data_IF_238108393516
#
_entry.id   IF_238108393516
#
_cell.length_a   1.000
_cell.length_b   1.000
_cell.length_c   1.000
_cell.angle_alpha   90.00
_cell.angle_beta   90.00
_cell.angle_gamma   90.00
#
_symmetry.space_group_name_H-M   'P 1'
#
loop_
_entity.id
_entity.type
_entity.pdbx_description
1 polymer ?
#
# COMPACT_ATOMS: atom_id res chain seq x y z
N UNK A 1 17.80 -37.88 0.93
CA UNK A 1 16.15 -38.72 0.66
C UNK A 1 15.23 -37.74 1.28
N UNK A 2 14.90 -37.44 2.64
CA UNK A 2 14.46 -37.14 3.44
C UNK A 2 14.03 -35.25 2.91
N UNK A 3 15.12 -34.81 2.61
CA UNK A 3 15.36 -33.56 2.57
C UNK A 3 14.61 -33.18 1.26
N UNK A 4 14.57 -34.11 -0.26
CA UNK A 4 13.72 -33.79 -1.13
C UNK A 4 12.51 -34.22 -0.85
N UNK A 5 12.30 -34.83 0.26
CA UNK A 5 10.80 -35.48 -0.03
C UNK A 5 10.10 -34.04 1.25
N UNK A 6 10.35 -33.29 1.97
CA UNK A 6 10.04 -32.74 2.58
C UNK A 6 9.96 -31.15 1.57
N UNK A 7 11.06 -30.91 1.19
CA UNK A 7 11.19 -29.67 -0.54
C UNK A 7 10.07 -30.13 -1.42
N UNK A 8 9.64 -31.32 -1.47
CA UNK A 8 8.40 -31.79 -2.49
C UNK A 8 7.03 -31.73 -2.00
N UNK A 9 7.07 -32.13 -0.86
CA UNK A 9 5.64 -31.59 0.36
C UNK A 9 5.40 -30.82 0.63
N UNK A 10 6.60 -29.41 1.21
CA UNK A 10 6.41 -27.96 1.33
C UNK A 10 5.73 -27.49 -0.28
N UNK A 11 6.55 -27.82 -1.35
CA UNK A 11 6.16 -27.01 -2.38
C UNK A 11 4.95 -27.72 -2.86
N UNK A 12 4.17 -28.33 -2.62
CA UNK A 12 2.72 -28.67 -3.02
C UNK A 12 1.65 -27.95 -1.93
N UNK A 13 2.00 -28.22 -0.87
CA UNK A 13 1.45 -27.23 0.14
C UNK A 13 1.45 -26.21 -0.17
N UNK A 14 2.20 -25.07 -0.41
CA UNK A 14 2.30 -23.53 -0.87
C UNK A 14 1.79 -23.83 -1.97
N UNK A 15 1.62 -24.44 -2.99
CA UNK A 15 0.91 -24.62 -4.49
C UNK A 15 -0.40 -24.23 -4.09
N UNK A 16 -1.03 -25.49 -2.70
CA UNK A 16 -2.79 -25.19 -2.79
C UNK A 16 -2.77 -23.96 -1.92
N UNK A 17 -1.77 -23.88 -1.25
CA UNK A 17 -2.27 -22.35 -0.78
C UNK A 17 -2.25 -20.96 -1.85
N UNK A 18 -1.49 -21.21 -2.24
CA UNK A 18 -1.48 -19.74 -3.28
C UNK A 18 -2.32 -20.05 -3.98
N UNK A 19 -2.51 -21.03 -4.64
CA UNK A 19 -4.66 -21.44 -5.54
C UNK A 19 -5.78 -20.58 -4.49
N UNK A 20 -5.56 -21.14 -3.23
CA UNK A 20 -6.55 -20.83 -2.03
C UNK A 20 -6.24 -19.21 -2.00
N UNK A 21 -5.42 -18.63 -2.06
CA UNK A 21 -5.18 -17.22 -1.81
C UNK A 21 -5.85 -16.32 -2.25
N UNK A 22 -6.74 -16.56 -3.46
CA UNK A 22 -7.90 -15.92 -3.83
C UNK A 22 -9.12 -15.56 -3.43
N UNK A 23 -9.07 -16.72 -2.51
CA UNK A 23 -10.17 -16.70 -1.66
C UNK A 23 -10.10 -16.77 0.13
N UNK A 24 -8.58 -15.92 0.08
CA UNK A 24 -8.32 -15.27 1.22
C UNK A 24 -8.43 -13.75 1.33
N UNK A 25 -8.04 -13.22 0.26
CA UNK A 25 -8.03 -11.59 0.10
C UNK A 25 -8.69 -11.29 -1.16
N UNK A 26 -9.36 -11.24 -1.06
CA UNK A 26 -10.37 -11.08 -2.46
C UNK A 26 -9.93 -10.08 -3.61
N UNK A 27 -9.71 -8.80 -2.63
CA UNK A 27 -9.33 -7.64 -3.73
C UNK A 27 -7.79 -8.29 -4.13
N UNK A 28 -7.16 -6.94 -4.97
CA UNK A 28 -5.65 -7.35 -5.29
C UNK A 28 -5.17 -6.22 -4.75
N UNK A 29 -3.90 -6.40 -3.72
CA UNK A 29 -3.64 -5.91 -2.93
C UNK A 29 -1.69 -5.70 -3.38
N UNK A 30 -1.60 -4.66 -3.72
CA UNK A 30 0.13 -4.32 -3.28
C UNK A 30 1.06 -3.22 -2.61
N UNK A 31 1.67 -3.85 -1.49
CA UNK A 31 2.60 -3.20 -0.30
C UNK A 31 3.53 -2.27 -0.99
N UNK A 32 3.78 -1.38 -1.02
CA UNK A 32 5.24 -0.96 -0.98
C UNK A 32 5.59 -0.59 0.60
N UNK A 33 6.63 -1.12 1.41
CA UNK A 33 6.69 -1.02 2.70
C UNK A 33 8.07 -0.60 2.98
N UNK A 34 8.58 0.34 3.81
CA UNK A 34 9.80 1.09 4.16
C UNK A 34 10.55 0.42 4.17
N UNK A 35 10.89 -0.67 4.84
CA UNK A 35 12.06 -1.51 5.69
C UNK A 35 11.80 -2.85 5.96
N UNK A 36 12.46 -3.89 6.12
CA UNK A 36 12.07 -5.48 6.59
C UNK A 36 11.68 -5.10 7.45
N UNK A 37 10.87 -6.24 8.45
CA UNK A 37 10.47 -6.62 9.83
C UNK A 37 11.72 -6.40 10.91
N UNK A 38 12.93 -6.14 10.68
CA UNK A 38 13.59 -6.18 11.93
C UNK A 38 14.66 -5.08 11.61
N UNK A 39 14.14 -3.67 11.06
CA UNK A 39 14.63 -2.44 10.68
C UNK A 39 13.64 -1.19 11.04
N UNK A 40 14.59 -0.12 11.24
CA UNK A 40 14.46 1.57 11.74
C UNK A 40 14.23 2.39 10.22
N UNK A 41 13.28 3.20 9.71
CA UNK A 41 12.71 3.60 8.87
C UNK A 41 14.00 5.18 8.93
N UNK A 42 14.72 5.54 8.08
CA UNK A 42 15.39 7.15 8.05
C UNK A 42 14.13 8.15 7.81
N UNK A 43 14.13 9.04 8.75
CA UNK A 43 13.74 10.26 7.91
C UNK A 43 14.52 11.24 6.81
N UNK A 44 13.79 11.86 6.02
CA UNK A 44 14.38 12.62 5.07
C UNK A 44 14.03 13.91 5.68
N UNK A 45 15.52 15.21 5.90
CA UNK A 45 15.49 16.29 6.31
C UNK A 45 14.83 17.41 5.02
N UNK A 46 14.81 17.18 3.89
CA UNK A 46 14.54 18.23 2.59
C UNK A 46 13.77 17.24 1.29
N UNK A 47 13.04 16.96 1.24
CA UNK A 47 11.89 16.00 0.09
C UNK A 47 12.23 17.16 -1.00
N UNK A 48 12.41 17.94 -0.86
CA UNK A 48 13.02 19.05 -2.60
C UNK A 48 14.10 18.31 -3.34
N UNK A 49 14.80 17.93 -2.60
CA UNK A 49 16.10 16.70 -2.65
C UNK A 49 16.13 16.06 -3.86
N UNK A 50 14.59 15.48 -3.56
CA UNK A 50 14.30 14.57 -4.53
C UNK A 50 13.23 15.13 -5.68
N UNK A 51 13.41 16.08 -6.09
CA UNK A 51 12.67 16.79 -7.69
C UNK A 51 10.83 16.76 -7.36
N UNK A 52 10.24 16.17 -6.32
CA UNK A 52 8.85 16.51 -5.97
C UNK A 52 8.45 17.92 -6.05
N UNK A 53 8.09 18.55 -7.02
CA UNK A 53 8.23 20.23 -7.63
C UNK A 53 7.08 21.11 -6.53
N UNK A 54 6.35 20.48 -6.41
CA UNK A 54 4.69 20.64 -5.75
C UNK A 54 5.00 20.84 -3.44
N UNK A 55 6.21 20.31 -3.79
CA UNK A 55 6.07 20.56 -1.75
C UNK A 55 7.54 21.62 -1.82
N UNK A 56 6.69 22.59 -0.55
CA UNK A 56 7.60 23.51 -0.28
C UNK A 56 8.93 23.50 0.38
N UNK A 57 9.94 24.14 0.44
CA UNK A 57 11.58 23.84 0.48
C UNK A 57 11.65 23.63 1.94
N UNK A 58 12.17 22.77 2.84
CA UNK A 58 13.17 22.13 3.76
C UNK A 58 11.70 21.05 4.50
N UNK A 59 10.96 21.30 3.60
CA UNK A 59 9.67 20.09 4.06
C UNK A 59 10.32 18.48 4.63
N UNK A 60 10.08 18.17 5.75
CA UNK A 60 10.52 16.63 5.97
C UNK A 60 9.89 16.36 5.52
N UNK A 61 10.24 14.40 5.53
CA UNK A 61 9.35 13.63 5.03
C UNK A 61 10.23 12.21 5.18
N UNK A 62 9.11 11.32 5.22
CA UNK A 62 9.44 9.70 5.39
C UNK A 62 10.04 9.43 3.75
N UNK A 63 11.19 8.57 4.12
CA UNK A 63 11.99 8.26 2.83
C UNK A 63 10.85 7.28 2.16
N UNK A 64 10.49 6.44 2.47
CA UNK A 64 9.45 5.29 1.27
C UNK A 64 8.71 6.46 0.43
N UNK A 65 7.75 6.87 1.29
CA UNK A 65 6.73 8.24 0.40
C UNK A 65 7.49 8.79 -0.51
N UNK A 66 8.85 9.31 -0.19
CA UNK A 66 9.23 10.38 -0.86
C UNK A 66 10.16 9.74 -2.35
N UNK A 67 10.27 9.28 -1.99
CA UNK A 67 11.01 8.23 -2.89
C UNK A 67 9.82 7.28 -4.29
N UNK A 68 8.99 6.82 -3.37
CA UNK A 68 7.61 5.84 -4.12
C UNK A 68 6.83 7.23 -5.34
N UNK A 69 6.76 8.75 -4.50
CA UNK A 69 6.41 9.26 -5.17
C UNK A 69 6.97 10.38 -6.08
N UNK A 70 8.44 10.20 -5.91
CA UNK A 70 9.61 10.88 -7.04
C UNK A 70 9.42 9.61 -8.00
N UNK A 71 9.37 8.45 -8.37
CA UNK A 71 10.04 8.23 -9.24
C UNK A 71 8.67 7.82 -9.95
N UNK A 72 7.68 7.81 -9.56
CA UNK A 72 6.02 8.22 -10.20
C UNK A 72 5.77 9.20 -10.76
N UNK A 73 6.30 10.34 -9.84
CA UNK A 73 5.36 11.73 -10.82
C UNK A 73 7.36 11.84 -11.48
N UNK A 74 8.32 11.60 -11.93
CA UNK A 74 8.85 11.52 -13.24
C UNK A 74 8.40 11.08 -14.38
N UNK A 75 8.05 9.78 -13.73
CA UNK A 75 7.59 8.91 -15.24
C UNK A 75 6.16 9.78 -15.59
N UNK A 76 5.47 10.04 -14.78
CA UNK A 76 4.16 10.46 -15.29
C UNK A 76 4.71 12.35 -15.94
N UNK A 77 5.81 12.95 -15.77
CA UNK A 77 6.04 14.14 -16.19
C UNK A 77 6.95 13.68 -17.72
N UNK A 78 7.62 12.76 -17.60
CA UNK A 78 8.14 11.60 -19.02
C UNK A 78 6.85 11.72 -20.25
N UNK A 79 5.65 10.97 -19.37
CA UNK A 79 4.72 10.43 -20.47
C UNK A 79 3.84 11.92 -20.92
N UNK A 80 4.18 12.79 -19.95
CA UNK A 80 3.13 14.55 -20.24
C UNK A 80 4.22 14.88 -22.04
N UNK A 81 5.56 15.09 -20.93
CA UNK A 81 6.28 15.64 -21.88
C UNK A 81 6.38 15.21 -23.58
N UNK A 82 6.12 13.32 -23.49
CA UNK A 82 6.12 12.67 -24.54
C UNK A 82 4.95 13.19 -25.82
N UNK A 83 3.28 13.57 -24.68
CA UNK A 83 2.41 13.40 -25.25
C UNK A 83 2.15 14.72 -25.66
N UNK A 84 2.82 15.78 -25.23
CA UNK A 84 3.00 17.37 -25.79
C UNK A 84 3.62 17.38 -27.06
N UNK A 85 4.70 16.97 -27.27
CA UNK A 85 5.65 17.31 -28.30
C UNK A 85 5.14 15.74 -29.39
N UNK A 86 4.37 14.97 -28.74
CA UNK A 86 3.71 14.22 -29.93
C UNK A 86 2.75 15.44 -30.61
N UNK A 87 1.71 16.23 -30.14
CA UNK A 87 0.82 16.96 -30.59
C UNK A 87 1.78 18.60 -31.28
N UNK A 88 2.52 18.67 -30.82
CA UNK A 88 3.34 19.65 -31.62
C UNK A 88 4.30 19.47 -33.03
N UNK A 89 4.19 17.98 -32.90
CA UNK A 89 4.76 17.39 -34.20
C UNK A 89 4.25 17.25 -35.14
N UNK A 90 2.69 16.76 -34.92
CA UNK A 90 1.64 16.52 -35.99
C UNK A 90 1.26 17.78 -36.71
N UNK A 91 1.41 19.23 -36.32
CA UNK A 91 1.33 20.38 -36.94
C UNK A 91 2.45 20.40 -37.69
N UNK A 92 3.27 19.46 -38.09
CA UNK A 92 4.71 20.18 -38.67
C UNK A 92 5.07 18.98 -39.34
N UNK A 93 5.81 19.41 -40.64
CA UNK A 93 6.70 18.21 -41.59
C UNK A 93 7.73 17.87 -41.25
N UNK A 94 7.83 17.38 -39.83
CA UNK A 94 9.65 16.95 -39.61
C UNK A 94 9.29 15.42 -39.58
N UNK A 95 10.22 15.42 -40.26
CA UNK A 95 10.25 14.14 -40.41
C UNK A 95 11.40 13.00 -39.09
N UNK A 96 12.73 13.74 -38.89
CA UNK A 96 13.23 13.58 -38.07
C UNK A 96 12.84 13.50 -36.97
N UNK A 97 11.72 14.51 -36.49
CA UNK A 97 11.50 14.66 -34.78
C UNK A 97 9.90 13.45 -35.20
N UNK A 98 9.34 12.92 -36.25
CA UNK A 98 8.90 11.81 -36.04
C UNK A 98 8.90 10.50 -35.77
N UNK A 99 10.12 10.11 -36.53
CA UNK A 99 10.86 9.24 -36.24
C UNK A 99 11.46 8.98 -34.33
N UNK A 100 11.91 10.30 -33.83
CA UNK A 100 11.89 10.03 -32.06
C UNK A 100 10.65 9.71 -31.35
N UNK A 101 9.77 10.27 -32.50
CA UNK A 101 8.31 10.12 -31.39
C UNK A 101 7.51 8.51 -31.61
N UNK A 102 8.03 8.13 -32.71
CA UNK A 102 7.71 6.68 -32.90
C UNK A 102 7.14 5.75 -31.68
N UNK A 103 8.00 5.81 -30.71
CA UNK A 103 7.91 5.18 -29.47
C UNK A 103 7.58 6.13 -28.13
N UNK A 104 6.31 5.35 -27.56
CA UNK A 104 6.58 6.18 -26.16
C UNK A 104 7.35 5.80 -25.21
N UNK A 105 7.42 6.38 -23.89
CA UNK A 105 8.60 6.05 -23.15
C UNK A 105 7.82 4.53 -22.18
N UNK A 106 8.79 3.71 -22.35
CA UNK A 106 7.96 2.85 -21.35
C UNK A 106 7.42 2.79 -20.34
N UNK A 107 6.80 1.53 -20.14
CA UNK A 107 5.98 1.75 -18.78
C UNK A 107 6.83 1.28 -17.50
N UNK A 108 6.65 2.16 -16.58
CA UNK A 108 7.14 1.73 -15.27
C UNK A 108 6.68 0.07 -14.77
N UNK A 109 7.54 -0.30 -14.29
CA UNK A 109 7.24 -1.66 -13.78
C UNK A 109 7.38 -1.65 -12.18
N UNK A 110 6.41 -2.89 -11.43
CA UNK A 110 7.00 -2.72 -9.67
C UNK A 110 8.24 -3.28 -9.80
N UNK A 111 9.35 -3.73 -10.39
CA UNK A 111 10.97 -3.92 -10.12
C UNK A 111 11.21 -2.94 -10.19
N UNK A 112 10.92 -1.93 -11.53
CA UNK A 112 12.05 -0.48 -11.77
C UNK A 112 11.65 0.43 -10.77
N UNK A 113 10.69 0.48 -9.95
CA UNK A 113 10.54 1.15 -8.65
C UNK A 113 11.23 1.06 -7.57
N UNK A 114 10.77 -0.86 -7.45
CA UNK A 114 11.44 -1.07 -6.26
C UNK A 114 12.95 -0.76 -6.29
N UNK A 115 13.58 -0.91 -7.48
CA UNK A 115 15.07 -1.22 -7.47
C UNK A 115 15.76 0.38 -7.25
N UNK A 116 14.53 1.16 -8.22
CA UNK A 116 15.01 2.27 -7.71
C UNK A 116 14.74 3.06 -6.46
N UNK A 117 14.08 2.76 -5.44
CA UNK A 117 14.06 2.98 -3.91
C UNK A 117 15.54 2.59 -3.87
N UNK A 118 15.59 1.40 -3.35
CA UNK A 118 16.73 0.53 -3.43
C UNK A 118 17.76 1.13 -3.40
N UNK A 119 18.23 1.73 -4.66
CA UNK A 119 19.22 2.00 -4.96
C UNK A 119 19.44 3.65 -4.42
N UNK A 120 18.45 4.42 -4.20
CA UNK A 120 18.88 5.64 -3.61
C UNK A 120 19.04 5.45 -2.17
N UNK A 121 18.17 4.48 -1.40
CA UNK A 121 18.47 4.61 -0.35
C UNK A 121 20.05 3.90 0.09
N UNK A 122 20.34 3.14 -0.52
CA UNK A 122 21.98 2.51 -0.48
C UNK A 122 22.87 3.88 -0.38
N UNK A 123 22.48 4.41 -1.62
CA UNK A 123 23.33 5.96 -1.99
C UNK A 123 23.53 7.14 -1.07
N UNK A 124 22.01 6.72 -0.21
CA UNK A 124 22.45 7.72 0.73
C UNK A 124 22.85 7.38 2.07
N UNK A 125 23.27 5.99 1.99
CA UNK A 125 23.18 5.44 3.37
C UNK A 125 22.49 5.30 4.16
N UNK A 126 21.03 5.11 4.12
CA UNK A 126 19.94 4.72 4.41
C UNK A 126 19.70 3.05 5.13
N UNK A 127 19.65 3.13 6.50
CA UNK A 127 19.62 1.47 6.95
C UNK A 127 18.69 0.99 6.15
N UNK A 128 17.28 1.35 5.93
CA UNK A 128 16.06 1.08 5.32
C UNK A 128 16.15 0.08 4.04
N UNK A 129 15.38 -0.81 3.52
CA UNK A 129 15.44 -1.58 2.87
C UNK A 129 14.45 -1.68 2.18
N UNK A 130 13.57 -0.73 1.13
CA UNK A 130 12.13 -0.88 0.54
C UNK A 130 11.70 -2.18 0.18
N UNK A 131 10.32 -2.60 0.41
CA UNK A 131 10.50 -3.94 -0.01
C UNK A 131 8.64 -3.89 -0.49
N UNK A 132 8.17 -4.94 -1.42
CA UNK A 132 6.93 -5.02 -2.14
C UNK A 132 6.22 -6.51 -1.82
N UNK A 133 5.42 -6.27 -1.16
CA UNK A 133 4.56 -7.10 -1.13
C UNK A 133 3.20 -7.26 -2.02
N UNK A 134 2.59 -8.86 -2.27
CA UNK A 134 1.45 -8.63 -2.71
C UNK A 134 0.14 -9.48 -2.65
N UNK A 135 -0.85 -9.31 -3.04
CA UNK A 135 -1.91 -10.67 -2.60
C UNK A 135 -1.36 -11.42 -4.10
N UNK A 136 -1.28 -11.23 -5.00
CA UNK A 136 -0.93 -12.25 -5.69
C UNK A 136 0.44 -12.23 -6.68
N UNK A 137 1.44 -13.31 -7.07
CA UNK A 137 2.16 -13.05 -7.93
C UNK A 137 2.26 -12.45 -8.94
N UNK A 138 3.37 -11.68 -8.98
CA UNK A 138 3.66 -10.53 -10.24
C UNK A 138 5.11 -11.00 -10.67
N UNK A 139 4.85 -10.78 -11.72
CA UNK A 139 6.43 -10.16 -12.84
C UNK A 139 7.17 -9.14 -12.58
N UNK A 140 7.63 -8.78 -11.65
CA UNK A 140 7.99 -7.59 -11.46
C UNK A 140 8.82 -6.87 -13.24
N UNK A 141 9.72 -7.22 -13.42
CA UNK A 141 10.28 -6.09 -14.79
C UNK A 141 9.37 -6.75 -15.94
N UNK A 142 8.09 -7.48 -16.36
CA UNK A 142 7.18 -7.56 -17.33
C UNK A 142 5.92 -6.78 -16.91
N UNK A 143 5.23 -6.82 -15.78
CA UNK A 143 4.00 -6.19 -15.42
C UNK A 143 3.99 -4.72 -15.08
N UNK A 144 3.28 -4.11 -15.76
CA UNK A 144 3.88 -2.81 -15.25
C UNK A 144 2.62 -2.01 -14.40
N UNK A 145 3.37 -1.07 -13.16
CA UNK A 145 2.81 -0.42 -12.23
C UNK A 145 1.93 0.68 -12.70
N UNK A 146 0.38 0.62 -12.28
CA UNK A 146 -0.69 1.51 -12.18
C UNK A 146 -0.84 1.85 -11.21
N UNK A 147 -1.47 3.08 -10.54
CA UNK A 147 -2.51 3.65 -9.14
C UNK A 147 -3.52 2.81 -9.77
N UNK A 148 -3.88 3.88 -10.99
CA UNK A 148 -5.10 3.64 -11.58
C UNK A 148 -5.22 3.19 -13.09
N UNK A 149 -5.52 1.91 -13.30
CA UNK A 149 -5.30 1.47 -14.56
C UNK A 149 -5.97 1.85 -15.66
N UNK A 150 -5.23 2.36 -17.00
CA UNK A 150 -5.56 3.05 -18.28
C UNK A 150 -6.20 2.90 -18.77
N UNK A 151 -7.46 1.75 -18.48
CA UNK A 151 -9.01 1.12 -18.85
C UNK A 151 -9.98 1.30 -17.62
N UNK A 152 -9.33 2.18 -16.74
CA UNK A 152 -10.01 2.76 -15.45
C UNK A 152 -11.16 3.61 -16.18
N UNK A 153 -12.69 3.01 -15.72
CA UNK A 153 -14.13 4.27 -16.56
C UNK A 153 -14.28 4.39 -15.11
N UNK A 154 -14.64 5.47 -14.62
CA UNK A 154 -15.31 5.92 -13.76
C UNK A 154 -16.49 6.10 -13.97
N UNK A 155 -17.59 5.22 -13.33
CA UNK A 155 -19.02 4.63 -13.94
C UNK A 155 -19.84 4.49 -12.28
N UNK A 156 -20.56 5.47 -11.97
CA UNK A 156 -21.68 5.30 -11.15
C UNK A 156 -22.23 4.06 -11.97
N UNK A 157 -22.52 3.12 -11.13
CA UNK A 157 -22.16 2.70 -9.71
C UNK A 157 -21.19 1.97 -9.51
N UNK A 158 -20.28 1.72 -10.20
CA UNK A 158 -19.10 0.39 -10.26
C UNK A 158 -17.76 1.78 -10.47
N UNK A 159 -17.11 1.34 -10.05
CA UNK A 159 -15.05 2.25 -9.73
C UNK A 159 -15.57 3.23 -9.39
N UNK A 160 -14.79 3.75 -8.02
CA UNK A 160 -14.16 4.94 -7.02
C UNK A 160 -13.08 5.06 -7.30
N UNK A 161 -12.53 5.86 -7.38
CA UNK A 161 -10.50 6.10 -6.98
C UNK A 161 -11.08 7.03 -5.18
N UNK A 162 -10.71 5.76 -4.29
CA UNK A 162 -10.68 5.53 -3.02
C UNK A 162 -9.23 5.98 -2.18
N UNK A 163 -8.74 6.70 -1.31
CA UNK A 163 -7.77 7.34 -0.11
C UNK A 163 -8.00 6.78 1.03
N UNK A 164 -7.01 6.08 1.79
CA UNK A 164 -7.58 6.01 3.24
C UNK A 164 -5.99 6.66 3.45
N UNK A 165 -5.61 7.60 4.42
CA UNK A 165 -4.37 8.34 3.99
C UNK A 165 -4.31 8.75 5.84
N UNK A 166 -3.33 8.14 6.84
CA UNK A 166 -3.23 8.17 7.83
C UNK A 166 -1.80 8.49 8.17
N UNK A 167 -1.74 9.91 8.75
CA UNK A 167 -0.68 10.68 9.11
C UNK A 167 -0.56 11.04 10.72
N UNK A 168 0.49 10.37 11.76
CA UNK A 168 1.25 10.26 12.60
C UNK A 168 2.37 10.67 13.00
N UNK A 169 2.55 12.36 13.72
CA UNK A 169 3.84 13.06 14.04
C UNK A 169 3.83 12.72 15.51
N UNK A 170 2.69 12.28 16.52
CA UNK A 170 2.80 12.16 18.32
C UNK A 170 3.41 13.87 18.77
N UNK A 171 3.30 14.72 18.10
CA UNK A 171 3.09 15.97 18.96
C UNK A 171 3.16 15.51 19.92
N UNK A 172 4.15 16.46 20.79
CA UNK A 172 4.42 16.58 22.70
C UNK A 172 4.72 15.44 23.00
N UNK A 173 4.98 14.23 22.28
CA UNK A 173 5.37 13.24 22.68
C UNK A 173 7.18 12.90 22.70
N UNK A 174 7.79 12.69 23.72
CA UNK A 174 9.69 12.13 22.89
C UNK A 174 9.84 11.01 22.12
N UNK A 175 8.69 10.55 21.59
CA UNK A 175 8.63 9.83 20.46
C UNK A 175 8.01 10.47 19.23
N UNK A 176 8.41 12.34 19.06
CA UNK A 176 7.55 12.97 18.01
C UNK A 176 8.75 12.55 16.45
N UNK A 177 7.34 12.47 15.52
CA UNK A 177 7.91 12.28 14.00
C UNK A 177 8.42 14.04 13.68
N UNK A 178 8.89 13.96 12.36
CA UNK A 178 8.33 15.77 11.96
C UNK A 178 7.99 15.44 10.42
N UNK A 179 7.92 14.20 9.76
CA UNK A 179 7.21 14.20 8.35
C UNK A 179 6.21 13.74 8.06
N UNK A 180 5.25 13.07 8.97
CA UNK A 180 4.58 12.12 8.51
C UNK A 180 2.94 12.94 8.19
N UNK A 181 2.36 14.38 8.81
CA UNK A 181 1.57 14.57 8.33
C UNK A 181 2.21 15.65 6.41
N UNK A 182 3.28 15.65 6.83
CA UNK A 182 3.37 16.29 5.49
C UNK A 182 3.72 15.34 4.08
N UNK A 183 4.19 13.99 4.89
CA UNK A 183 4.23 12.72 3.97
C UNK A 183 2.50 12.63 2.96
N UNK A 184 1.64 12.69 4.26
CA UNK A 184 0.12 12.91 4.11
C UNK A 184 -0.28 13.65 3.00
N UNK A 185 -0.11 14.80 3.26
CA UNK A 185 0.19 16.19 2.20
C UNK A 185 0.58 15.71 0.97
N UNK A 186 1.28 15.60 0.55
CA UNK A 186 1.91 14.74 -1.04
C UNK A 186 1.39 14.22 -1.39
N UNK A 187 0.93 12.57 -0.86
CA UNK A 187 0.30 11.53 -1.40
C UNK A 187 -1.00 12.19 -1.83
N UNK A 188 -1.72 13.26 -0.81
CA UNK A 188 -3.27 13.63 -1.42
C UNK A 188 -2.83 14.73 -2.82
N UNK A 189 -1.75 15.48 -2.47
CA UNK A 189 -1.58 16.32 -3.69
C UNK A 189 -1.00 15.39 -4.91
N UNK A 190 -0.32 14.43 -5.20
CA UNK A 190 0.07 13.57 -6.16
C UNK A 190 -1.40 12.85 -6.67
N UNK A 191 -2.34 12.39 -5.46
CA UNK A 191 -3.33 11.46 -5.83
C UNK A 191 -4.38 12.04 -7.04
N UNK A 192 -4.43 13.89 -6.42
CA UNK A 192 -5.67 14.86 -7.41
C UNK A 192 -4.55 15.12 -8.25
N UNK A 193 -3.79 15.71 -8.24
CA UNK A 193 -2.90 15.94 -9.50
C UNK A 193 -2.60 15.24 -10.60
N UNK A 194 -2.35 13.92 -10.33
CA UNK A 194 -1.66 13.17 -11.00
C UNK A 194 -2.80 11.85 -11.66
N UNK A 195 -4.07 11.24 -10.76
CA UNK A 195 -4.87 10.81 -10.72
C UNK A 195 -5.89 10.61 -10.60
N UNK A 196 -6.58 12.09 -10.74
CA UNK A 196 -7.57 12.91 -10.53
C UNK A 196 -8.35 12.29 -9.25
N UNK A 197 -8.38 11.66 -7.97
CA UNK A 197 -8.62 11.68 -6.88
C UNK A 197 -9.88 12.66 -6.41
N UNK A 198 -11.13 12.24 -5.95
CA UNK A 198 -11.71 13.86 -5.50
C UNK A 198 -11.89 13.84 -4.12
N UNK A 199 -11.92 14.76 -3.55
CA UNK A 199 -11.76 14.97 -2.12
C UNK A 199 -12.61 13.87 -1.10
N UNK A 200 -14.23 14.25 -1.67
CA UNK A 200 -15.08 13.40 -0.93
C UNK A 200 -14.94 11.88 -1.09
N UNK A 201 -13.51 11.52 -1.48
CA UNK A 201 -13.11 9.69 -1.66
C UNK A 201 -11.94 9.49 -1.28
N UNK A 202 -11.30 10.68 -0.50
CA UNK A 202 -10.35 10.61 0.43
C UNK A 202 -10.78 10.73 2.22
N UNK A 203 -10.38 8.91 2.53
CA UNK A 203 -10.25 9.58 4.23
C UNK A 203 -9.33 10.11 4.93
N UNK A 204 -9.28 11.04 5.66
CA UNK A 204 -7.70 11.00 6.06
C UNK A 204 -8.07 11.30 7.49
N UNK A 205 -6.79 10.78 8.08
CA UNK A 205 -6.52 11.05 9.68
C UNK A 205 -5.26 11.67 10.39
N UNK A 206 -5.40 12.80 10.79
CA UNK A 206 -3.94 13.03 11.16
C UNK A 206 -4.28 13.65 12.45
N UNK A 207 -3.12 13.60 13.58
CA UNK A 207 -2.75 14.20 14.64
C UNK A 207 -2.69 15.75 14.85
N UNK A 208 -3.22 16.46 14.01
CA UNK A 208 -3.09 17.72 14.08
C UNK A 208 -3.86 18.65 15.34
N UNK A 209 -3.37 19.36 16.41
CA UNK A 209 -3.42 19.42 17.53
C UNK A 209 -5.24 20.52 17.08
N UNK A 210 -4.46 21.05 16.13
CA UNK A 210 -5.71 22.25 15.48
C UNK A 210 -7.01 21.69 14.79
N UNK A 211 -7.14 20.44 14.64
CA UNK A 211 -8.07 19.87 13.84
C UNK A 211 -9.03 19.59 14.99
N UNK A 212 -10.24 20.36 15.12
CA UNK A 212 -11.12 20.46 16.64
C UNK A 212 -12.57 19.28 15.79
N UNK A 213 -11.60 18.11 14.69
CA UNK A 213 -12.67 16.59 15.07
C UNK A 213 -12.02 15.81 15.57
N UNK A 214 -12.28 15.39 16.47
CA UNK A 214 -12.34 13.84 17.36
C UNK A 214 -11.87 13.11 16.50
N UNK A 215 -12.99 12.88 15.60
CA UNK A 215 -13.19 11.73 14.52
C UNK A 215 -12.14 10.84 13.56
N UNK A 216 -11.38 12.49 13.35
CA UNK A 216 -10.05 12.35 12.39
C UNK A 216 -8.48 12.60 13.25
N UNK A 217 -8.60 12.46 14.28
CA UNK A 217 -7.60 11.69 15.29
C UNK A 217 -7.11 10.71 14.96
N UNK A 218 -5.78 10.36 14.89
CA UNK A 218 -5.50 8.91 14.54
C UNK A 218 -5.58 8.24 16.06
N UNK A 219 -6.25 8.14 16.71
CA UNK A 219 -6.50 7.29 18.12
C UNK A 219 -6.50 5.76 17.38
N UNK A 220 -6.58 4.68 18.66
CA UNK A 220 -7.00 3.56 17.93
C UNK A 220 -8.08 2.90 17.49
N UNK A 221 -9.19 3.30 18.43
CA UNK A 221 -10.15 3.42 17.94
C UNK A 221 -10.95 4.26 16.71
N UNK A 222 -10.22 5.28 16.59
CA UNK A 222 -10.76 5.81 15.20
C UNK A 222 -10.26 5.27 13.81
N UNK A 223 -8.97 4.73 13.65
CA UNK A 223 -8.14 3.82 13.38
C UNK A 223 -9.21 2.63 12.83
N UNK A 224 -9.32 2.37 13.94
CA UNK A 224 -9.98 0.78 13.42
C UNK A 224 -11.29 0.74 13.13
N UNK A 225 -12.31 1.92 13.51
CA UNK A 225 -13.39 2.11 13.07
C UNK A 225 -13.14 2.62 11.34
N UNK A 226 -12.30 3.52 11.05
CA UNK A 226 -11.94 3.82 9.92
C UNK A 226 -11.92 2.84 9.10
N UNK A 227 -10.53 1.36 9.11
CA UNK A 227 -10.74 0.47 8.55
C UNK A 227 -11.87 -0.31 8.06
N UNK A 228 -12.36 -0.55 9.37
CA UNK A 228 -13.97 -1.78 8.93
C UNK A 228 -14.99 -0.53 8.07
N UNK A 229 -14.94 0.68 8.32
CA UNK A 229 -16.23 1.52 7.46
C UNK A 229 -15.89 1.36 5.97
N UNK A 230 -14.42 2.39 5.68
CA UNK A 230 -13.57 2.41 4.10
C UNK A 230 -13.66 1.05 3.65
N UNK A 231 -13.54 -0.77 4.43
CA UNK A 231 -13.49 -1.52 3.50
C UNK A 231 -15.17 -2.04 3.07
N UNK A 232 -15.69 -1.90 4.10
CA UNK A 232 -17.22 -1.90 3.87
C UNK A 232 -17.40 -0.79 2.74
N UNK A 233 -17.28 0.65 2.54
CA UNK A 233 -17.54 1.31 1.61
C UNK A 233 -16.75 1.41 0.20
N UNK A 234 -15.94 -0.16 0.13
CA UNK A 234 -15.37 -0.29 -1.23
C UNK A 234 -16.46 -1.37 -2.23
N UNK A 235 -16.11 -0.75 -3.50
CA UNK A 235 -17.30 -1.77 -4.44
C UNK A 235 -16.52 -2.10 -5.39
N UNK A 236 -16.80 -3.60 -6.03
CA UNK A 236 -16.17 -4.17 -7.22
C UNK A 236 -15.88 -2.92 -8.27
N UNK A 237 -14.35 -2.92 -8.88
CA UNK A 237 -13.97 -2.01 -9.70
C UNK A 237 -13.56 -0.80 -9.08
N UNK A 238 -13.12 -0.20 -7.87
CA UNK A 238 -12.54 0.93 -7.26
C UNK A 238 -11.46 0.29 -7.08
N UNK A 239 -10.44 1.58 -7.54
CA UNK A 239 -8.96 1.48 -7.19
C UNK A 239 -8.96 2.44 -5.72
N UNK A 240 -7.75 1.87 -5.10
CA UNK A 240 -8.02 2.04 -3.65
C UNK A 240 -6.35 2.29 -3.36
N UNK A 241 -5.94 3.62 -2.50
CA UNK A 241 -4.83 3.76 -1.79
C UNK A 241 -4.85 3.92 -1.00
N UNK A 242 -3.38 2.93 -0.03
CA UNK A 242 -3.23 3.08 1.27
C UNK A 242 -2.31 3.82 1.76
N UNK A 243 -2.04 4.48 2.32
CA UNK A 243 -1.12 5.65 3.38
C UNK A 243 -1.02 5.49 4.52
N UNK A 244 0.12 5.29 5.34
CA UNK A 244 0.41 5.44 6.35
C UNK A 244 1.52 5.86 6.75
N UNK A 245 1.91 6.79 7.44
CA UNK A 245 3.20 7.36 7.78
C UNK A 245 3.25 7.94 9.15
N UNK A 246 4.19 6.48 10.34
CA UNK A 246 3.86 6.91 11.54
C UNK A 246 4.85 6.12 12.07
N UNK A 247 4.86 5.69 13.40
CA UNK A 247 6.09 4.62 14.06
C UNK A 247 5.16 3.21 13.94
N UNK A 248 6.11 2.23 13.56
CA UNK A 248 5.73 1.08 13.34
C UNK A 248 6.44 0.12 14.40
N UNK A 249 6.42 -0.83 15.08
CA UNK A 249 6.90 -2.21 15.79
C UNK A 249 6.62 -3.21 15.34
N UNK A 250 7.92 -4.18 16.04
CA UNK A 250 7.73 -5.48 16.22
C UNK A 250 7.36 -6.07 17.69
N UNK A 251 6.03 -6.77 17.78
CA UNK A 251 5.69 -6.96 19.25
C UNK A 251 5.59 -8.45 19.21
N UNK A 252 5.93 -9.11 20.57
CA UNK A 252 6.68 -10.83 21.24
C UNK A 252 4.91 -11.42 20.34
N UNK A 253 5.04 -12.23 19.81
CA UNK A 253 3.54 -12.70 19.70
C UNK A 253 3.21 -13.53 20.92
N UNK A 254 1.87 -13.44 21.52
CA UNK A 254 1.44 -14.48 22.46
C UNK A 254 1.47 -16.04 22.24
N UNK A 255 1.04 -16.27 20.92
CA UNK A 255 1.62 -17.32 20.19
C UNK A 255 2.59 -17.73 18.96
N UNK A 256 3.29 -18.52 19.05
CA UNK A 256 4.37 -18.33 17.62
C UNK A 256 3.49 -19.00 16.65
N UNK A 257 2.43 -18.78 16.19
CA UNK A 257 1.66 -19.08 14.54
C UNK A 257 2.53 -18.61 13.69
N UNK A 258 3.34 -17.19 13.76
CA UNK A 258 4.85 -16.91 12.52
C UNK A 258 6.28 -17.39 12.89
N UNK A 259 6.63 -17.51 11.60
CA UNK A 259 7.77 -17.76 11.72
C UNK A 259 8.62 -17.52 12.84
N UNK A 260 9.04 -16.43 13.24
CA UNK A 260 10.10 -15.47 13.69
C UNK A 260 9.00 -15.35 15.27
N UNK A 261 8.02 -15.69 15.64
CA UNK A 261 7.01 -15.65 16.78
C UNK A 261 7.11 -14.04 17.43
N UNK A 262 7.15 -12.99 16.13
CA UNK A 262 6.65 -11.29 16.33
C UNK A 262 5.31 -11.08 15.00
N UNK A 263 4.82 -10.24 15.89
CA UNK A 263 3.77 -9.82 14.93
C UNK A 263 3.89 -8.19 15.09
N UNK A 264 3.63 -7.91 13.81
CA UNK A 264 3.87 -5.74 13.48
C UNK A 264 2.27 -5.09 13.91
N UNK A 265 3.15 -3.91 14.33
CA UNK A 265 1.97 -3.49 15.04
C UNK A 265 2.13 -1.64 14.64
N UNK A 266 1.55 -1.13 14.47
CA UNK A 266 0.92 0.65 14.34
C UNK A 266 0.88 0.96 15.15
N UNK A 267 1.42 2.09 15.79
CA UNK A 267 1.32 2.73 17.00
C UNK A 267 -0.02 3.87 16.54
N UNK A 268 -1.07 3.94 17.20
CA UNK A 268 -2.27 4.97 17.12
C UNK A 268 -1.59 6.25 18.20
N UNK A 269 -1.71 7.21 17.64
CA UNK A 269 -1.10 8.61 18.59
C UNK A 269 -1.20 8.43 20.39
N UNK A 270 -2.36 7.49 20.71
CA UNK A 270 -2.86 7.18 22.21
C UNK A 270 -2.39 6.05 22.68
N UNK A 271 -1.64 5.47 21.85
CA UNK A 271 -1.09 3.66 21.81
C UNK A 271 -0.44 3.59 23.78
N UNK A 272 -0.10 4.88 24.11
CA UNK A 272 0.33 4.67 25.57
C UNK A 272 -0.80 4.30 26.55
N UNK A 273 -1.85 4.23 26.01
CA UNK A 273 -2.87 4.62 26.84
C UNK A 273 -4.19 3.43 26.32
N UNK A 274 -4.30 2.77 24.88
CA UNK A 274 -4.89 2.24 23.99
C UNK A 274 -4.06 1.11 23.49
N UNK A 275 -2.45 1.13 23.52
CA UNK A 275 -2.13 -0.10 22.79
C UNK A 275 -1.85 0.33 21.17
N UNK A 276 -0.91 -0.87 20.78
CA UNK A 276 -0.51 -0.97 19.19
C UNK A 276 -2.29 -1.60 18.73
N UNK A 277 -1.86 -1.20 17.84
CA UNK A 277 -3.31 -1.98 15.97
C UNK A 277 -1.95 -3.06 15.43
N UNK A 278 -2.44 -4.25 15.93
CA UNK A 278 -1.27 -5.15 15.15
C UNK A 278 -2.30 -5.78 13.59
N UNK A 279 -0.96 -6.46 12.93
CA UNK A 279 -1.54 -6.86 11.51
C UNK A 279 -2.79 -7.57 11.40
N UNK A 280 -3.36 -8.55 12.32
CA UNK A 280 -4.33 -9.32 12.36
C UNK A 280 -5.29 -8.69 12.77
N UNK A 281 -5.47 -7.04 12.88
CA UNK A 281 -6.43 -6.26 13.27
C UNK A 281 -6.35 -5.57 11.92
N UNK A 282 -5.59 -4.90 11.18
CA UNK A 282 -5.30 -4.52 9.81
C UNK A 282 -6.13 -5.08 8.91
N UNK A 283 -5.40 -6.50 9.13
CA UNK A 283 -5.95 -7.55 7.80
C UNK A 283 -7.69 -8.02 8.01
N UNK A 284 -8.19 -8.62 9.20
CA UNK A 284 -9.37 -8.23 9.57
C UNK A 284 -10.47 -7.44 9.16
N UNK A 285 -9.70 -6.06 9.53
CA UNK A 285 -10.95 -5.16 9.16
C UNK A 285 -10.58 -4.60 8.13
N UNK A 286 -9.26 -4.27 7.84
CA UNK A 286 -8.96 -3.31 6.17
C UNK A 286 -9.30 -4.32 5.00
N UNK A 287 -8.56 -5.64 5.00
CA UNK A 287 -8.10 -6.43 3.62
C UNK A 287 -9.47 -7.50 3.47
N UNK A 288 -10.01 -8.42 4.45
CA UNK A 288 -10.78 -9.40 4.50
C UNK A 288 -12.31 -8.66 4.13
N UNK A 289 -12.90 -7.48 4.37
CA UNK A 289 -14.28 -7.22 4.05
C UNK A 289 -14.18 -6.69 2.63
N UNK A 290 -13.23 -6.26 1.89
CA UNK A 290 -12.65 -5.59 0.89
C UNK A 290 -13.51 -6.69 -0.35
N UNK A 291 -14.51 -6.20 -1.51
CA UNK A 291 -15.17 -7.18 -2.26
C UNK A 291 -13.80 -7.28 -3.40
N UNK A 292 -14.10 -8.59 -4.50
CA UNK A 292 -13.84 -9.02 -5.48
C UNK A 292 -13.02 -7.95 -6.16
N UNK A 293 -12.06 -8.12 -7.15
CA UNK A 293 -11.94 -6.56 -8.09
C UNK A 293 -11.68 -5.54 -7.79
N UNK A 294 -11.64 -4.91 -6.50
CA UNK A 294 -10.67 -4.10 -6.43
C UNK A 294 -9.28 -3.98 -6.39
N UNK A 295 -8.55 -2.68 -6.46
CA UNK A 295 -7.07 -2.68 -7.27
C UNK A 295 -7.16 -1.96 -5.48
N UNK A 296 -5.88 -2.40 -4.99
CA UNK A 296 -5.42 -1.75 -3.95
C UNK A 296 -3.67 -1.37 -4.03
N UNK A 297 -3.23 0.06 -3.80
CA UNK A 297 -2.24 0.01 -3.84
C UNK A 297 -2.06 0.47 -2.31
N UNK A 298 -1.22 0.12 -1.79
CA UNK A 298 -0.84 0.30 -0.17
C UNK A 298 0.81 0.86 -0.26
N UNK A 299 0.86 1.98 0.15
CA UNK A 299 2.35 2.43 0.99
C UNK A 299 2.40 2.93 1.96
N UNK A 300 3.29 1.73 3.12
CA UNK A 300 3.59 1.97 4.31
C UNK A 300 5.40 2.51 4.83
N UNK A 301 4.99 4.12 5.25
CA UNK A 301 5.96 4.85 5.97
C UNK A 301 6.41 4.47 7.74
N UNK A 302 6.85 3.21 7.82
CA UNK A 302 6.97 2.87 9.28
C UNK A 302 8.21 2.05 8.94
N UNK A 303 8.92 1.74 10.53
CA UNK A 303 9.80 0.53 10.76
C UNK A 303 8.69 -0.88 10.94
N UNK A 304 9.59 -1.99 10.73
CA UNK A 304 8.72 -2.91 10.98
C UNK A 304 7.46 -3.26 9.86
N UNK A 305 7.82 -2.85 8.85
CA UNK A 305 6.65 -3.13 7.68
C UNK A 305 6.70 -3.81 6.57
N UNK A 306 7.25 -4.80 6.48
CA UNK A 306 6.85 -5.76 5.66
C UNK A 306 6.47 -6.89 5.79
N UNK A 307 5.70 -7.20 6.23
CA UNK A 307 4.87 -7.79 6.66
C UNK A 307 3.17 -7.45 7.04
N UNK A 308 3.07 -6.49 7.61
CA UNK A 308 2.26 -5.17 8.06
C UNK A 308 0.92 -5.33 7.40
N UNK A 309 0.76 -6.19 6.15
CA UNK A 309 -0.62 -6.53 5.63
C UNK A 309 -0.64 -7.85 5.77
N UNK A 310 -0.17 -9.25 5.76
CA UNK A 310 0.40 -10.20 5.91
C UNK A 310 0.39 -10.94 4.61
N UNK A 311 0.35 -10.17 3.60
CA UNK A 311 0.61 -10.71 2.33
C UNK A 311 1.58 -11.42 1.73
N UNK A 312 0.69 -12.59 1.27
CA UNK A 312 1.45 -14.19 0.73
C UNK A 312 3.00 -13.73 -0.01
N UNK A 313 2.79 -13.19 -0.94
CA UNK A 313 4.11 -12.73 -2.00
C UNK A 313 4.97 -12.17 -1.35
N UNK A 314 6.05 -11.87 -1.08
CA UNK A 314 7.22 -11.01 -0.93
C UNK A 314 8.01 -10.84 -1.95
N UNK A 315 8.59 -9.42 -2.28
CA UNK A 315 9.86 -9.51 -3.33
C UNK A 315 10.99 -8.47 -2.62
N UNK A 316 12.26 -8.85 -2.54
CA UNK A 316 12.90 -8.37 -2.12
C UNK A 316 14.61 -8.87 -3.36
N UNK A 317 15.27 -7.38 -2.57
CA UNK A 317 16.73 -8.02 -3.43
C UNK A 317 16.98 -7.44 -5.00
N UNK A 318 17.96 -7.32 -5.34
CA UNK A 318 18.68 -6.99 -6.68
C UNK A 318 17.76 -7.96 -7.99
N UNK A 319 17.46 -9.47 -7.40
CA UNK A 319 17.14 -10.38 -8.63
C UNK A 319 15.74 -10.80 -7.87
N UNK A 320 14.49 -10.23 -7.82
CA UNK A 320 13.70 -10.71 -6.56
C UNK A 320 12.52 -11.55 -7.62
N UNK A 321 13.44 -12.64 -7.44
CA UNK A 321 12.11 -13.85 -7.29
C UNK A 321 11.70 -13.70 -5.82
N UNK A 322 10.35 -13.89 -6.73
CA UNK A 322 8.93 -14.57 -5.25
C UNK A 322 9.61 -15.79 -4.32
N UNK A 323 9.53 -15.09 -3.31
CA UNK A 323 10.06 -16.40 -2.04
C UNK A 323 8.80 -17.30 -1.93
N UNK A 324 8.83 -18.24 -2.88
CA UNK A 324 7.58 -19.07 -2.82
C UNK A 324 7.53 -19.76 -1.17
N UNK A 325 8.87 -20.03 -0.83
CA UNK A 325 9.14 -20.93 0.56
C UNK A 325 8.57 -20.10 1.42
N UNK A 326 8.83 -18.55 1.49
CA UNK A 326 8.25 -18.25 2.74
C UNK A 326 6.89 -17.37 2.78
N UNK A 327 5.98 -17.96 2.33
CA UNK A 327 4.62 -17.57 1.64
C UNK A 327 3.80 -18.21 3.31
N UNK A 328 3.47 -17.65 3.95
CA UNK A 328 2.59 -17.82 5.31
C UNK A 328 1.57 -16.98 4.97
N UNK A 329 0.30 -17.98 5.67
CA UNK A 329 -0.46 -17.17 5.70
C UNK A 329 -1.98 -17.75 6.94
N UNK A 330 -1.04 -16.59 8.44
CA UNK A 330 -1.37 -17.02 9.20
C UNK A 330 -2.88 -16.76 10.01
N UNK A 331 -4.12 -16.14 9.26
CA UNK A 331 -5.29 -15.75 9.47
C UNK A 331 -6.22 -16.87 8.33
N UNK A 332 -5.65 -18.28 7.71
CA UNK A 332 -6.84 -19.08 7.00
C UNK A 332 -8.28 -18.95 7.75
N UNK A 333 -8.19 -19.18 9.31
CA UNK A 333 -9.30 -20.12 9.88
C UNK A 333 -10.06 -18.17 10.59
N UNK A 334 -9.40 -17.42 10.60
CA UNK A 334 -9.94 -16.28 10.50
C UNK A 334 -10.76 -15.74 9.52
N UNK A 335 -10.54 -16.18 7.95
CA UNK A 335 -11.05 -15.86 7.05
C UNK A 335 -12.37 -16.66 6.50
N UNK A 336 -12.20 -18.07 6.98
CA UNK A 336 -13.13 -18.92 7.37
C UNK A 336 -14.78 -18.38 7.91
N UNK A 337 -14.18 -17.92 9.54
CA UNK A 337 -15.16 -17.60 10.26
C UNK A 337 -15.79 -16.26 10.01
N UNK A 338 -15.08 -15.48 9.38
CA UNK A 338 -15.62 -14.10 8.58
C UNK A 338 -16.89 -14.39 7.73
N UNK A 339 -16.44 -15.17 6.74
CA UNK A 339 -17.52 -15.30 6.06
C UNK A 339 -18.56 -16.33 5.98
N UNK A 340 -18.47 -17.36 6.79
CA UNK A 340 -19.36 -17.97 7.01
C UNK A 340 -20.55 -17.41 7.90
N UNK A 341 -20.12 -16.23 9.11
CA UNK A 341 -20.67 -15.09 9.16
C UNK A 341 -21.61 -14.12 8.40
N UNK A 342 -20.36 -13.82 7.81
CA UNK A 342 -21.60 -12.86 6.27
C UNK A 342 -22.35 -14.33 5.39
N UNK A 343 -22.46 -14.97 5.52
CA UNK A 343 -23.32 -15.91 4.58
C UNK A 343 -24.74 -15.67 5.57
N UNK A 344 -24.13 -15.93 6.98
CA UNK A 344 -25.41 -16.45 7.86
C UNK A 344 -26.62 -14.86 7.61
N UNK A 345 -25.37 -13.67 7.81
CA UNK A 345 -26.07 -12.03 7.74
C UNK A 345 -26.85 -12.37 5.94
N UNK A 346 -26.59 -12.53 5.55
CA UNK A 346 -26.82 -12.41 4.16
C UNK A 346 -28.30 -13.49 3.60
N UNK A 347 -28.17 -14.44 4.21
CA UNK A 347 -29.74 -15.37 4.90
C UNK A 347 -30.49 -14.88 5.02
N UNK A 348 -29.84 -14.21 7.00
CA UNK A 348 -31.13 -13.38 7.38
C UNK A 348 -31.38 -12.32 6.79
N UNK A 349 -30.96 -11.67 6.31
CA UNK A 349 -31.57 -9.99 5.71
C UNK A 349 -32.52 -10.82 3.92
N UNK A 350 -32.47 -11.50 3.55
CA UNK A 350 -32.95 -12.40 2.41
C UNK A 350 -34.38 -12.93 2.59
N UNK A 351 -34.32 -13.62 3.64
CA UNK A 351 -35.29 -14.03 4.95
C UNK A 351 -36.23 -13.05 5.17
N UNK A 352 -35.59 -11.92 5.88
CA UNK A 352 -36.60 -10.72 5.91
C UNK A 352 -37.13 -10.13 4.69
N UNK A 353 -36.78 -9.83 3.67
CA UNK A 353 -36.76 -8.78 2.77
C UNK A 353 -37.72 -10.03 1.83
N UNK A 354 -37.76 -11.53 2.05
CA UNK A 354 -38.67 -12.22 1.54
C UNK A 354 -39.91 -12.35 2.08
N UNK A 355 -40.36 -11.57 3.10
CA UNK A 355 -41.52 -11.48 4.15
C UNK A 355 -42.27 -9.90 4.08
N UNK A 356 -41.52 -9.31 3.86
CA UNK A 356 -41.88 -7.98 3.21
C UNK A 356 -42.64 -7.57 2.18
#
# INVERSE_FOLDING_TARGET
MKERASKESRSKITKKLLATAKDYIAAKVVLFSACQDHQTTAGIDNVRKLCLSFVPEGTKGGACTSLFLQVLYHNYKLQQEYNRRRRDSSDSNHEHLQSKLAHPPPSITYGTILNHMQQVCERNNYTQIPLLSCSRPIHLYKDPFQIVPDNFVQKSPQGTKRALIIGITYTNSPHALAGCQNDCRNVIAFLKKVHSFEDEDITLLLDDPVACDDLNQPTKKNILRTFRTFSMQCQEGDVVFIHYAGHGIAVEARSCDEPDCFQEALLPVDYMTSGEILDVDIFRLLLIPMPKNVLVTALFDCCHSGTILDLPFQYSGANPVCDYDSVVFPHMQMVEDFRDRMRKVKKTQDLQDSKS
#
